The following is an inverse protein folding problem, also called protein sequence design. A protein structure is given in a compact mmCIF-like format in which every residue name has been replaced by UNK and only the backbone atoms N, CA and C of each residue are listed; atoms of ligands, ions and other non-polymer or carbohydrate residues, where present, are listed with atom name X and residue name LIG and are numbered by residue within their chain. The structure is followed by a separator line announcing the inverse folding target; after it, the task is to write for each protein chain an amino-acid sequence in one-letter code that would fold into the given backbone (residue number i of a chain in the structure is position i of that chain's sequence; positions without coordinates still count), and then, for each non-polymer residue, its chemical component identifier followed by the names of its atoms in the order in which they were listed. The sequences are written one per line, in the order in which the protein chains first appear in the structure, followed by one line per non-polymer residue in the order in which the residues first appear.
data_IF_255216939017
#
_entry.id   IF_255216939017
#
_cell.length_a   1.000
_cell.length_b   1.000
_cell.length_c   1.000
_cell.angle_alpha   90.00
_cell.angle_beta   90.00
_cell.angle_gamma   90.00
#
_symmetry.space_group_name_H-M   'P 1'
#
loop_
_entity.id
_entity.type
_entity.pdbx_description
1 polymer ?
#
# COMPACT_ATOMS: atom_id res chain seq x y z
N UNK A 1 2.12 -19.60 -0.91
CA UNK A 1 1.32 -19.82 -2.58
C UNK A 1 2.87 -20.63 -3.22
N UNK A 2 2.30 -21.99 -3.50
CA UNK A 2 3.11 -23.44 -4.39
C UNK A 2 3.87 -22.30 -5.53
N UNK A 3 5.34 -22.19 -5.45
CA UNK A 3 6.26 -21.94 -6.73
C UNK A 3 5.90 -22.63 -7.99
N UNK A 4 4.32 -23.33 -8.30
CA UNK A 4 4.30 -24.19 -9.81
C UNK A 4 3.27 -23.69 -10.18
N UNK A 5 2.29 -22.68 -9.80
CA UNK A 5 1.26 -22.17 -10.02
C UNK A 5 0.93 -21.23 -11.91
N UNK A 6 2.21 -21.18 -12.41
CA UNK A 6 2.68 -20.07 -13.46
C UNK A 6 3.45 -21.10 -14.55
N UNK A 7 2.67 -22.03 -15.00
CA UNK A 7 3.18 -22.89 -16.16
C UNK A 7 2.82 -22.37 -17.46
N UNK A 8 1.53 -21.56 -17.20
CA UNK A 8 0.55 -20.72 -18.11
C UNK A 8 0.57 -19.48 -17.50
N UNK A 9 1.44 -18.13 -18.47
CA UNK A 9 1.24 -16.83 -17.50
C UNK A 9 -0.41 -16.51 -17.72
N UNK A 10 -0.88 -16.18 -16.53
CA UNK A 10 -2.36 -15.23 -16.54
C UNK A 10 -2.30 -14.30 -18.10
N UNK A 11 -3.55 -14.41 -18.47
CA UNK A 11 -3.89 -13.30 -19.52
C UNK A 11 -4.75 -12.14 -19.02
N UNK A 12 -4.94 -11.42 -19.17
CA UNK A 12 -6.11 -9.93 -19.07
C UNK A 12 -7.48 -10.42 -19.44
N UNK A 13 -8.01 -10.58 -18.43
CA UNK A 13 -9.39 -10.91 -18.24
C UNK A 13 -9.68 -12.54 -17.69
N UNK A 14 -8.65 -13.21 -16.94
CA UNK A 14 -8.21 -14.16 -16.29
C UNK A 14 -9.24 -13.60 -15.16
N UNK A 15 -9.94 -14.58 -14.50
CA UNK A 15 -10.47 -14.61 -13.00
C UNK A 15 -9.73 -15.84 -12.34
N UNK A 16 -9.65 -15.23 -10.95
CA UNK A 16 -9.12 -16.63 -10.26
C UNK A 16 -9.91 -16.76 -8.82
N UNK A 17 -10.54 -17.93 -8.86
CA UNK A 17 -11.19 -17.87 -7.27
C UNK A 17 -10.59 -19.17 -6.58
N UNK A 18 -9.58 -18.37 -5.55
CA UNK A 18 -8.89 -18.83 -4.45
C UNK A 18 -9.92 -18.91 -2.71
N UNK A 19 -10.85 -19.64 -2.37
CA UNK A 19 -11.77 -19.87 -1.83
C UNK A 19 -12.19 -18.47 -1.14
N UNK A 20 -11.39 -17.96 -0.35
CA UNK A 20 -11.76 -16.80 0.40
C UNK A 20 -11.12 -15.40 -0.75
N UNK A 21 -10.24 -15.64 -1.74
CA UNK A 21 -9.88 -14.62 -2.31
C UNK A 21 -10.30 -14.59 -3.89
N UNK A 22 -11.12 -14.12 -4.50
CA UNK A 22 -11.19 -13.29 -6.16
C UNK A 22 -9.69 -12.56 -6.50
N UNK A 23 -9.44 -12.70 -7.98
CA UNK A 23 -8.18 -12.13 -8.63
C UNK A 23 -8.71 -11.85 -10.06
N UNK A 24 -8.68 -10.58 -10.38
CA UNK A 24 -9.41 -10.40 -11.71
C UNK A 24 -7.89 -9.50 -12.19
N UNK A 25 -7.63 -10.30 -13.44
CA UNK A 25 -6.41 -10.00 -14.21
C UNK A 25 -6.43 -8.70 -15.07
N UNK A 26 -5.49 -7.68 -14.82
CA UNK A 26 -6.04 -6.25 -15.59
C UNK A 26 -4.95 -6.47 -17.03
N UNK A 27 -3.97 -6.90 -16.90
CA UNK A 27 -2.83 -7.20 -17.58
C UNK A 27 -1.90 -8.55 -17.19
N UNK A 28 -1.09 -9.14 -17.73
CA UNK A 28 -0.42 -8.94 -19.65
C UNK A 28 -1.12 -7.93 -20.05
N UNK A 29 -0.53 -7.05 -21.33
CA UNK A 29 -0.72 -6.25 -22.45
C UNK A 29 -2.05 -4.86 -21.65
N UNK A 30 -1.79 -3.98 -20.92
CA UNK A 30 -2.62 -3.05 -20.22
C UNK A 30 -3.77 -2.62 -21.01
N UNK A 31 -4.97 -3.05 -20.61
CA UNK A 31 -6.02 -1.84 -21.45
C UNK A 31 -6.60 -1.33 -20.66
N UNK A 32 -7.39 -0.44 -21.56
CA UNK A 32 -7.77 0.57 -20.93
C UNK A 32 -8.84 0.14 -20.11
N UNK A 33 -9.34 0.71 -18.47
CA UNK A 33 -10.55 0.28 -18.21
C UNK A 33 -11.93 0.73 -18.21
N UNK A 34 -11.31 2.06 -18.61
CA UNK A 34 -12.28 3.02 -18.36
C UNK A 34 -12.11 4.18 -17.12
N UNK A 35 -11.89 3.76 -16.31
CA UNK A 35 -11.98 3.80 -14.59
C UNK A 35 -11.13 5.69 -15.07
N UNK A 36 -11.54 6.42 -14.34
CA UNK A 36 -10.40 7.87 -14.38
C UNK A 36 -9.35 7.32 -13.25
N UNK A 37 -8.44 7.56 -14.30
CA UNK A 37 -7.13 7.61 -13.36
C UNK A 37 -6.79 8.71 -12.23
N UNK A 38 -6.80 8.11 -11.15
CA UNK A 38 -7.05 9.56 -10.08
C UNK A 38 -5.47 8.95 -9.53
N UNK A 39 -4.63 10.32 -9.92
CA UNK A 39 -2.86 10.07 -8.92
C UNK A 39 -2.96 10.48 -7.79
N UNK A 40 -3.16 9.38 -6.46
CA UNK A 40 -2.87 9.33 -5.33
C UNK A 40 -1.50 9.14 -4.92
N UNK A 41 -0.59 9.34 -5.56
CA UNK A 41 1.05 9.48 -4.91
C UNK A 41 1.45 10.78 -5.53
N UNK A 42 1.14 11.31 -5.56
CA UNK A 42 1.71 12.69 -6.01
C UNK A 42 3.24 12.51 -7.12
N UNK A 43 3.08 11.97 -8.38
CA UNK A 43 4.09 12.01 -9.48
C UNK A 43 4.57 13.60 -9.84
N UNK A 44 5.91 13.43 -9.55
CA UNK A 44 6.68 14.75 -9.13
C UNK A 44 6.91 14.97 -10.64
N UNK A 45 7.00 15.81 -11.15
CA UNK A 45 6.31 16.60 -12.55
C UNK A 45 7.64 16.65 -13.65
N UNK A 46 8.83 16.61 -13.32
CA UNK A 46 10.17 16.82 -13.89
C UNK A 46 10.67 15.46 -14.45
N UNK A 47 10.80 14.49 -13.32
CA UNK A 47 10.99 13.30 -13.72
C UNK A 47 9.92 12.20 -14.76
N UNK A 48 8.95 13.06 -14.31
CA UNK A 48 7.45 12.33 -15.35
C UNK A 48 7.23 11.93 -16.69
N UNK A 49 8.57 13.33 -17.45
CA UNK A 49 8.77 12.81 -19.21
C UNK A 49 8.97 11.68 -20.06
N UNK A 50 10.11 11.15 -18.13
CA UNK A 50 11.10 9.86 -18.74
C UNK A 50 10.36 8.81 -17.85
N UNK A 51 10.40 8.84 -16.94
CA UNK A 51 10.46 7.81 -15.76
C UNK A 51 9.54 7.85 -14.55
N UNK A 52 8.54 6.81 -13.83
CA UNK A 52 7.81 7.21 -13.25
C UNK A 52 8.57 6.22 -11.54
N UNK A 53 8.55 6.71 -10.67
CA UNK A 53 8.89 6.11 -9.88
C UNK A 53 8.29 5.94 -8.87
N UNK A 54 7.53 4.59 -8.69
CA UNK A 54 6.55 4.18 -7.86
C UNK A 54 6.98 3.44 -6.56
N UNK A 55 6.33 4.31 -5.23
CA UNK A 55 7.05 4.31 -3.94
C UNK A 55 5.55 3.63 -2.98
N UNK A 56 5.80 2.75 -2.29
CA UNK A 56 4.51 2.30 -1.41
C UNK A 56 4.16 3.52 -0.40
N UNK A 57 2.88 3.48 -0.19
CA UNK A 57 2.14 4.78 0.34
C UNK A 57 2.53 4.47 1.60
N UNK A 58 2.79 6.03 2.60
CA UNK A 58 2.87 6.19 3.97
C UNK A 58 1.99 5.40 4.65
N UNK A 59 0.58 4.78 4.57
CA UNK A 59 -0.17 4.84 4.71
C UNK A 59 0.02 3.53 6.13
N UNK A 60 0.64 2.57 4.96
CA UNK A 60 1.21 1.11 5.61
C UNK A 60 2.12 1.32 6.85
N UNK A 61 2.77 2.63 6.89
CA UNK A 61 4.09 2.86 8.01
C UNK A 61 3.70 2.88 8.85
N UNK A 62 2.60 4.48 8.66
CA UNK A 62 2.17 5.33 9.81
C UNK A 62 1.22 3.98 10.56
N UNK A 63 0.63 3.38 9.85
CA UNK A 63 -0.38 2.24 10.74
C UNK A 63 0.39 1.63 11.35
N UNK A 64 1.73 1.36 10.88
CA UNK A 64 2.69 0.12 11.86
C UNK A 64 3.61 0.75 12.91
N UNK A 65 3.10 2.04 12.67
CA UNK A 65 4.30 2.93 14.02
C UNK A 65 3.25 3.17 14.96
N UNK A 66 1.69 3.59 14.31
CA UNK A 66 0.25 3.84 15.10
C UNK A 66 -0.06 2.29 16.33
N UNK A 67 0.31 1.19 15.86
CA UNK A 67 0.57 0.18 16.26
C UNK A 67 0.89 -0.13 17.18
N UNK A 68 2.55 0.16 16.95
CA UNK A 68 3.84 0.29 18.14
C UNK A 68 3.30 0.97 19.18
N UNK A 69 3.40 2.00 19.30
CA UNK A 69 2.37 3.21 20.05
C UNK A 69 1.88 2.63 21.01
N UNK A 70 0.81 2.84 20.20
CA UNK A 70 -0.43 2.00 21.02
C UNK A 70 0.29 0.63 21.73
N UNK A 71 0.74 -0.31 21.38
CA UNK A 71 1.18 -1.40 22.00
C UNK A 71 1.98 -1.27 23.34
N UNK A 72 2.76 -0.42 23.19
CA UNK A 72 3.96 0.23 24.44
C UNK A 72 3.36 0.82 24.98
N UNK A 73 2.47 1.88 25.05
CA UNK A 73 1.25 2.53 26.05
C UNK A 73 0.59 1.44 26.56
N UNK A 74 -0.40 0.58 25.70
CA UNK A 74 -1.32 -0.27 26.46
C UNK A 74 -0.55 -0.72 27.51
N UNK A 75 0.61 -1.24 27.75
CA UNK A 75 1.33 -1.97 28.40
C UNK A 75 1.33 -1.13 29.76
N UNK A 76 2.27 0.26 29.39
CA UNK A 76 2.44 1.52 30.90
C UNK A 76 0.62 1.93 31.53
N UNK A 77 -0.03 1.22 30.21
CA UNK A 77 -1.62 2.04 31.09
C UNK A 77 -1.87 0.60 31.76
N UNK A 78 -1.79 -0.31 31.23
CA UNK A 78 -2.12 -1.83 32.38
C UNK A 78 -1.41 -1.76 33.81
N UNK A 79 -0.08 -1.44 33.69
CA UNK A 79 0.84 -0.79 35.00
C UNK A 79 0.34 0.22 35.47
N UNK A 80 0.04 0.95 35.20
CA UNK A 80 -0.20 2.27 36.06
C UNK A 80 -2.04 1.81 36.32
N UNK A 81 -2.70 1.26 36.09
CA UNK A 81 -4.02 1.06 36.03
C UNK A 81 -3.65 0.25 37.57
N UNK A 82 -2.89 -1.44 37.47
CA UNK A 82 -2.62 -2.39 38.42
C UNK A 82 -1.99 -1.48 39.97
N UNK A 83 -1.19 -0.61 39.38
CA UNK A 83 -0.69 0.52 41.05
C UNK A 83 -1.98 1.23 41.44
N UNK A 84 -2.42 1.91 40.40
CA UNK A 84 -3.49 2.30 41.31
C UNK A 84 -4.99 1.42 41.78
N UNK A 85 -4.94 0.60 41.29
CA UNK A 85 -5.99 -1.02 41.66
C UNK A 85 -5.40 -1.43 43.27
N UNK A 86 -4.03 -1.80 42.74
CA UNK A 86 -3.50 -1.96 44.45
C UNK A 86 -4.02 -0.98 45.62
N UNK A 87 -3.25 -0.06 45.47
CA UNK A 87 -3.69 1.35 45.85
C UNK A 87 -4.75 1.41 46.59
N UNK A 88 -5.68 1.19 45.61
CA UNK A 88 -7.68 1.20 46.19
C UNK A 88 -7.82 0.54 47.23
N UNK A 89 -7.34 -0.98 46.46
CA UNK A 89 -7.17 -2.17 47.57
C UNK A 89 -6.65 -2.21 48.63
N UNK A 90 -5.83 -1.39 49.24
CA UNK A 90 -5.01 -1.36 50.22
C UNK A 90 -5.74 -0.35 50.86
N UNK A 91 -6.08 1.07 50.79
CA UNK A 91 -6.87 2.03 51.29
C UNK A 91 -8.20 1.47 51.71
N UNK A 92 -9.07 0.51 50.75
CA UNK A 92 -10.24 -0.27 51.35
C UNK A 92 -9.65 -1.10 53.00
N UNK A 93 -8.50 -1.80 52.97
CA UNK A 93 -7.62 -2.65 53.72
C UNK A 93 -7.13 -2.14 55.24
N UNK A 94 -6.45 -1.54 54.79
CA UNK A 94 -5.35 -0.60 55.66
C UNK A 94 -5.55 0.94 56.41
N UNK A 95 -7.08 1.86 55.28
CA UNK A 95 -7.04 3.21 55.35
C UNK A 95 -5.83 3.62 55.33
N UNK A 96 -4.93 3.67 54.22
CA UNK A 96 -3.54 3.78 53.70
C UNK A 96 -4.04 4.58 52.45
N UNK A 97 -3.39 5.94 52.22
CA UNK A 97 -3.58 6.49 50.95
C UNK A 97 -2.83 5.98 49.56
N UNK A 98 -3.68 6.14 48.71
CA UNK A 98 -3.65 5.37 47.32
C UNK A 98 -2.30 5.43 47.13
N UNK A 99 -1.44 6.85 47.04
CA UNK A 99 -0.42 7.00 46.12
C UNK A 99 0.84 6.82 47.34
N UNK A 100 0.57 6.74 48.43
CA UNK A 100 1.41 6.25 49.07
C UNK A 100 1.84 4.31 48.71
N UNK A 101 1.09 3.64 48.73
CA UNK A 101 1.16 2.19 47.84
C UNK A 101 1.09 2.20 46.19
N UNK A 102 0.66 2.89 45.09
CA UNK A 102 0.75 3.32 44.06
C UNK A 102 2.47 3.41 43.05
N UNK A 103 2.87 4.95 44.15
CA UNK A 103 4.09 5.67 43.59
C UNK A 103 5.43 4.39 43.78
N UNK A 104 5.45 3.53 45.44
CA UNK A 104 6.18 2.85 44.91
C UNK A 104 6.32 1.29 43.98
N UNK A 105 4.78 0.93 43.98
CA UNK A 105 4.42 0.09 42.86
C UNK A 105 5.25 0.50 41.47
N UNK A 106 5.03 1.81 40.68
CA UNK A 106 5.33 2.09 39.72
C UNK A 106 6.80 2.81 39.49
N UNK A 107 7.26 3.34 40.44
CA UNK A 107 8.79 4.55 40.05
C UNK A 107 9.75 3.30 40.50
N UNK A 108 9.72 3.30 41.99
CA UNK A 108 10.90 2.52 42.57
C UNK A 108 11.35 1.12 41.69
N UNK A 109 10.56 0.45 41.11
CA UNK A 109 10.38 -1.25 40.23
C UNK A 109 10.98 -1.22 39.18
N UNK A 110 12.06 -1.43 39.59
CA UNK A 110 13.47 -1.84 38.61
C UNK A 110 12.76 -2.42 37.15
N UNK A 111 12.34 -3.76 38.34
CA UNK A 111 11.71 -4.84 37.13
C UNK A 111 10.60 -4.91 36.42
N UNK A 112 9.98 -3.98 36.31
CA UNK A 112 8.54 -3.27 35.78
C UNK A 112 9.22 -2.49 34.74
N UNK A 113 10.10 -1.62 34.71
CA UNK A 113 10.91 -0.61 33.91
C UNK A 113 11.81 -1.60 32.88
N UNK A 114 12.37 -2.66 33.94
CA UNK A 114 13.16 -3.46 32.76
C UNK A 114 12.15 -3.91 31.71
N UNK A 115 11.14 -4.79 31.92
CA UNK A 115 10.17 -5.24 31.66
C UNK A 115 9.53 -4.46 30.19
N UNK A 116 9.72 -3.15 30.45
CA UNK A 116 9.10 -2.13 29.56
C UNK A 116 9.83 -2.08 28.86
N UNK A 117 11.27 -1.38 29.04
CA UNK A 117 12.42 -1.48 28.39
C UNK A 117 12.48 -2.79 27.21
N UNK A 118 12.64 -4.26 27.93
CA UNK A 118 13.52 -5.18 27.17
C UNK A 118 11.78 -4.88 25.54
N UNK A 119 10.65 -4.79 25.87
CA UNK A 119 9.56 -5.13 24.91
C UNK A 119 9.76 -4.08 23.94
N UNK A 120 9.68 -2.67 24.47
CA UNK A 120 10.01 -1.48 24.00
C UNK A 120 11.17 -1.78 23.00
N UNK A 121 12.33 -2.23 23.28
CA UNK A 121 13.75 -2.55 22.54
C UNK A 121 13.19 -3.53 21.03
N UNK A 122 12.59 -4.80 21.77
CA UNK A 122 12.49 -6.09 21.29
C UNK A 122 11.39 -5.37 19.66
N UNK A 123 10.64 -4.54 20.05
CA UNK A 123 9.59 -3.79 19.19
C UNK A 123 9.88 -3.08 18.30
N UNK A 124 11.37 -2.24 18.93
CA UNK A 124 11.89 -0.91 18.05
C UNK A 124 12.86 -1.62 16.95
N UNK A 125 13.15 -2.96 17.37
CA UNK A 125 14.28 -3.86 16.84
C UNK A 125 13.48 -4.10 15.30
N UNK A 126 11.93 -4.89 15.62
CA UNK A 126 11.38 -5.16 14.55
C UNK A 126 11.07 -3.78 13.67
N UNK A 127 10.88 -2.83 13.72
CA UNK A 127 10.50 -1.91 13.49
C UNK A 127 11.71 -1.38 12.74
N UNK A 128 12.92 -0.48 13.36
CA UNK A 128 14.11 -0.39 12.35
C UNK A 128 14.46 -1.25 11.53
N UNK A 129 13.89 -2.71 11.34
CA UNK A 129 14.44 -3.67 10.70
C UNK A 129 13.71 -3.04 9.57
N UNK A 130 12.42 -3.16 9.81
CA UNK A 130 11.41 -3.49 8.79
C UNK A 130 11.46 -1.22 7.84
N UNK A 131 11.92 -0.59 8.91
CA UNK A 131 12.67 0.56 7.84
C UNK A 131 13.83 0.32 7.12
N UNK A 132 15.03 -0.55 8.15
CA UNK A 132 15.95 -0.63 6.93
C UNK A 132 15.77 -1.86 5.76
N UNK A 133 14.58 -2.61 5.81
CA UNK A 133 14.16 -2.95 4.19
C UNK A 133 13.67 -2.08 3.36
N UNK A 134 12.82 -1.10 3.87
CA UNK A 134 12.03 -0.48 3.24
C UNK A 134 12.78 0.90 2.14
N UNK A 135 13.96 1.04 2.96
CA UNK A 135 15.54 2.09 2.70
C UNK A 135 16.05 0.84 1.89
N UNK A 136 16.77 -0.07 2.03
CA UNK A 136 17.62 -1.08 1.48
C UNK A 136 17.30 -1.58 -0.35
N UNK A 137 15.62 -1.36 -0.49
CA UNK A 137 15.71 -1.57 -1.93
C UNK A 137 15.07 0.00 -2.57
N UNK A 138 15.49 0.04 -3.99
CA UNK A 138 15.46 1.09 -4.58
C UNK A 138 13.94 1.10 -5.05
N UNK A 139 13.70 2.09 -5.45
CA UNK A 139 12.06 1.92 -5.71
C UNK A 139 11.98 1.85 -7.12
N UNK A 140 10.65 1.06 -7.15
CA UNK A 140 10.01 0.59 -8.53
C UNK A 140 10.14 1.66 -9.65
N UNK A 141 11.11 1.81 -10.94
CA UNK A 141 11.09 2.52 -11.89
C UNK A 141 10.39 1.99 -12.87
N UNK A 142 8.86 2.97 -13.66
CA UNK A 142 8.73 2.70 -14.52
C UNK A 142 9.14 3.27 -15.92
N UNK A 143 9.57 2.78 -17.02
CA UNK A 143 9.83 3.78 -18.10
C UNK A 143 9.41 3.73 -19.01
N UNK A 144 8.52 4.74 -19.97
CA UNK A 144 7.61 5.08 -20.75
C UNK A 144 8.18 4.88 -21.90
N UNK A 145 9.44 5.69 -22.16
CA UNK A 145 10.53 5.89 -23.75
C UNK A 145 10.37 4.21 -23.70
N UNK A 146 11.09 3.60 -23.16
CA UNK A 146 11.22 1.83 -23.28
C UNK A 146 10.44 1.27 -23.23
N UNK A 147 9.29 1.48 -22.38
CA UNK A 147 8.36 0.49 -22.21
C UNK A 147 8.83 -0.64 -21.46
N UNK A 148 9.37 -0.21 -20.88
CA UNK A 148 10.10 -1.27 -19.68
C UNK A 148 9.62 -1.15 -18.09
N UNK A 149 9.50 -1.72 -17.57
CA UNK A 149 9.75 -1.30 -15.78
C UNK A 149 11.26 -1.85 -15.39
N UNK A 150 11.84 -1.21 -14.53
CA UNK A 150 13.14 -1.64 -13.32
C UNK A 150 12.85 -2.04 -11.96
N UNK A 151 13.40 -3.30 -11.34
CA UNK A 151 13.14 -3.40 -10.24
C UNK A 151 14.31 -4.04 -9.90
N UNK A 152 14.82 -4.43 -8.33
CA UNK A 152 15.64 -4.77 -7.59
C UNK A 152 15.05 -5.24 -6.33
N UNK A 153 15.28 -6.87 -6.55
CA UNK A 153 14.96 -7.73 -5.52
C UNK A 153 15.25 -7.70 -4.17
N UNK A 154 16.83 -7.47 -4.06
CA UNK A 154 17.07 -7.25 -3.07
C UNK A 154 18.81 -6.17 -3.15
N UNK A 155 18.91 -5.46 -2.15
CA UNK A 155 20.30 -4.62 -1.84
C UNK A 155 21.25 -5.31 -2.58
N UNK A 156 22.00 -5.40 -3.73
CA UNK A 156 23.48 -5.76 -4.19
C UNK A 156 22.89 -6.68 -5.27
N UNK A 157 21.65 -7.14 -5.77
CA UNK A 157 21.35 -8.03 -6.81
C UNK A 157 21.12 -6.81 -7.92
N UNK A 158 21.06 -7.81 -9.39
CA UNK A 158 21.33 -6.91 -10.88
C UNK A 158 20.08 -6.49 -10.90
N UNK A 159 20.02 -5.24 -11.18
CA UNK A 159 18.57 -4.36 -11.82
C UNK A 159 17.83 -5.59 -12.88
N UNK A 160 17.08 -6.08 -13.01
CA UNK A 160 16.11 -6.80 -13.84
C UNK A 160 15.11 -5.46 -14.72
N UNK A 161 14.91 -5.50 -15.43
CA UNK A 161 14.10 -5.32 -16.73
C UNK A 161 13.16 -5.93 -17.49
N UNK A 162 11.88 -5.83 -17.34
CA UNK A 162 10.67 -6.50 -17.73
C UNK A 162 9.83 -5.64 -18.84
N UNK A 163 9.86 -5.76 -19.87
CA UNK A 163 8.63 -5.64 -20.41
C UNK A 163 7.40 -4.97 -20.14
N UNK A 164 6.84 -3.46 -20.45
CA UNK A 164 5.62 -3.47 -19.81
C UNK A 164 4.84 -4.24 -20.29
N UNK A 165 4.51 -4.22 -21.78
CA UNK A 165 3.55 -5.64 -21.91
C UNK A 165 3.03 -7.00 -21.13
N UNK A 166 4.38 -7.53 -20.49
CA UNK A 166 4.71 -8.42 -19.98
C UNK A 166 3.95 -8.49 -18.25
N UNK A 167 4.26 -7.51 -18.00
CA UNK A 167 3.69 -7.57 -16.55
C UNK A 167 2.18 -7.60 -16.03
N UNK A 168 2.50 -8.68 -15.10
CA UNK A 168 0.96 -9.04 -14.54
C UNK A 168 0.61 -7.49 -13.62
N UNK A 169 -0.72 -7.52 -13.71
CA UNK A 169 -0.77 -6.68 -13.05
C UNK A 169 -2.90 -7.39 -12.85
N UNK A 170 -2.97 -7.17 -11.12
CA UNK A 170 -4.58 -7.96 -10.64
C UNK A 170 -4.88 -6.92 -9.84
N UNK A 171 -6.06 -6.93 -9.79
CA UNK A 171 -6.99 -6.54 -8.78
C UNK A 171 -7.76 -7.66 -7.52
N UNK A 172 -7.12 -7.59 -6.19
CA UNK A 172 -7.71 -9.32 -5.40
C UNK A 172 -8.69 -8.47 -5.01
N UNK A 173 -10.34 -8.98 -4.25
CA UNK A 173 -11.16 -9.14 -3.00
C UNK A 173 -10.81 -10.21 -2.64
N UNK A 174 -10.48 -9.59 -1.25
CA UNK A 174 -10.24 -10.90 -0.44
C UNK A 174 -10.93 -10.53 0.98
N UNK A 175 -11.64 -11.67 1.56
CA UNK A 175 -12.47 -11.78 2.60
C UNK A 175 -11.86 -12.16 3.94
N UNK A 176 -11.24 -11.30 4.64
CA UNK A 176 -10.30 -11.43 5.80
C UNK A 176 -11.32 -11.70 7.16
N UNK A 177 -11.19 -12.86 7.64
CA UNK A 177 -11.65 -12.77 9.20
C UNK A 177 -10.73 -12.21 10.21
N UNK A 178 -11.29 -11.10 10.56
CA UNK A 178 -10.64 -10.23 11.52
C UNK A 178 -11.00 -10.76 13.14
N UNK A 179 -10.66 -9.91 14.10
CA UNK A 179 -11.11 -9.69 15.52
C UNK A 179 -12.39 -8.98 15.51
N UNK A 180 -12.88 -8.29 14.74
CA UNK A 180 -14.06 -7.94 14.82
C UNK A 180 -14.90 -8.33 13.70
N UNK A 181 -14.81 -9.83 12.66
CA UNK A 181 -15.91 -10.28 11.87
C UNK A 181 -15.01 -10.26 10.71
N UNK A 182 -15.56 -10.83 9.33
CA UNK A 182 -15.35 -10.62 8.12
C UNK A 182 -15.51 -9.56 7.65
N UNK A 183 -14.03 -9.04 7.10
CA UNK A 183 -13.62 -7.25 6.26
C UNK A 183 -13.51 -7.92 5.35
N UNK A 184 -14.35 -7.38 4.57
CA UNK A 184 -13.64 -7.05 2.62
C UNK A 184 -12.36 -6.22 2.54
N UNK A 185 -10.96 -7.07 1.93
CA UNK A 185 -9.85 -6.18 1.50
C UNK A 185 -9.55 -6.17 0.35
N UNK A 186 -9.51 -4.73 -0.73
CA UNK A 186 -8.91 -4.87 -1.64
C UNK A 186 -7.60 -4.33 -2.03
N UNK A 187 -7.19 -5.02 -3.41
CA UNK A 187 -5.84 -4.78 -3.03
C UNK A 187 -5.44 -4.14 -4.94
N UNK A 188 -4.50 -3.96 -4.91
CA UNK A 188 -3.97 -3.65 -6.38
C UNK A 188 -2.61 -4.24 -6.40
N UNK A 189 -2.02 -5.73 -7.02
CA UNK A 189 -1.12 -6.44 -7.37
C UNK A 189 -0.17 -6.18 -8.47
N UNK A 190 0.68 -6.46 -8.13
CA UNK A 190 1.92 -6.10 -9.70
C UNK A 190 2.92 -7.26 -9.36
N UNK A 191 2.85 -8.08 -10.79
CA UNK A 191 3.24 -9.06 -10.46
C UNK A 191 4.59 -8.86 -11.77
N UNK A 192 5.68 -9.06 -11.16
CA UNK A 192 6.94 -9.00 -11.83
C UNK A 192 7.48 -10.68 -11.98
N UNK A 193 7.73 -11.17 -13.17
CA UNK A 193 7.71 -12.65 -13.55
C UNK A 193 9.64 -12.20 -13.61
N UNK A 194 10.55 -13.21 -13.03
CA UNK A 194 11.60 -13.39 -13.29
C UNK A 194 11.93 -14.86 -14.56
N UNK A 195 12.93 -14.03 -15.10
CA UNK A 195 13.07 -14.48 -16.60
C UNK A 195 14.00 -15.54 -16.30
N UNK A 196 14.72 -15.76 -15.71
CA UNK A 196 15.83 -17.07 -14.87
C UNK A 196 15.14 -17.78 -14.05
N UNK A 197 14.37 -17.72 -13.06
CA UNK A 197 13.61 -18.84 -12.01
C UNK A 197 12.23 -18.92 -11.92
N UNK A 198 11.55 -18.04 -12.99
CA UNK A 198 10.20 -18.47 -13.49
C UNK A 198 9.39 -17.56 -12.04
N UNK A 199 9.57 -16.91 -10.54
CA UNK A 199 9.27 -17.13 -9.62
C UNK A 199 8.62 -15.36 -10.01
N UNK A 200 7.33 -15.32 -9.15
CA UNK A 200 7.21 -13.72 -9.76
C UNK A 200 6.91 -13.20 -8.42
N UNK A 201 7.62 -12.03 -8.44
CA UNK A 201 7.60 -11.04 -7.39
C UNK A 201 6.35 -10.26 -6.98
N UNK A 202 5.34 -10.14 -5.95
CA UNK A 202 4.70 -9.20 -5.92
C UNK A 202 4.65 -8.05 -4.89
N UNK A 203 4.07 -7.31 -5.50
CA UNK A 203 3.90 -5.67 -5.06
C UNK A 203 2.54 -5.60 -4.80
N UNK A 204 2.14 -5.30 -3.71
CA UNK A 204 0.66 -4.94 -3.25
C UNK A 204 0.79 -4.14 -2.36
N UNK A 205 -0.94 -3.39 -3.11
CA UNK A 205 -1.26 -2.03 -2.54
C UNK A 205 -2.96 -2.34 -1.89
N UNK A 206 -2.53 -2.15 -0.76
CA UNK A 206 -3.94 -2.37 -0.09
C UNK A 206 -4.83 -0.58 -0.40
N UNK A 207 -5.76 -0.94 -0.54
CA UNK A 207 -7.00 0.24 -1.11
C UNK A 207 -8.41 -0.20 -0.17
N UNK A 208 -8.86 0.95 -0.54
CA UNK A 208 -10.27 0.98 0.66
C UNK A 208 -11.55 0.42 -0.23
N UNK A 209 -11.62 0.77 -1.75
CA UNK A 209 -12.40 -0.02 -2.77
C UNK A 209 -11.88 -0.36 -3.94
N UNK A 210 -12.46 -1.45 -4.26
CA UNK A 210 -12.21 -2.12 -5.77
C UNK A 210 -11.99 -1.02 -6.68
N UNK A 211 -12.43 -0.03 -6.77
CA UNK A 211 -12.50 0.81 -7.72
C UNK A 211 -11.50 1.75 -7.48
N UNK A 212 -11.03 1.63 -6.36
CA UNK A 212 -9.22 2.51 -6.12
C UNK A 212 -8.06 1.62 -6.35
N UNK A 213 -8.21 0.44 -6.42
CA UNK A 213 -6.97 -0.56 -7.01
C UNK A 213 -7.25 -0.29 -8.57
N UNK A 214 -8.49 -0.49 -9.42
CA UNK A 214 -8.75 0.04 -10.97
C UNK A 214 -7.89 1.33 -10.62
N UNK A 215 -8.52 2.46 -10.06
CA UNK A 215 -7.73 3.87 -10.12
C UNK A 215 -6.52 3.78 -10.77
N UNK A 216 -5.87 3.34 -9.72
CA UNK A 216 -4.12 3.27 -9.06
C UNK A 216 -3.51 2.24 -10.48
N UNK A 217 -4.30 1.42 -10.82
CA UNK A 217 -3.72 0.46 -12.41
C UNK A 217 -3.78 1.50 -13.19
N UNK A 218 -4.98 2.41 -13.80
CA UNK A 218 -5.31 3.02 -14.33
C UNK A 218 -4.25 4.58 -14.40
N UNK A 219 -3.89 4.72 -13.05
CA UNK A 219 -3.01 5.91 -13.05
C UNK A 219 -1.62 5.71 -13.35
N UNK A 220 -0.93 4.38 -13.71
CA UNK A 220 0.32 4.17 -14.06
C UNK A 220 0.16 3.08 -15.52
N UNK A 221 -1.03 2.75 -15.99
CA UNK A 221 -1.13 2.78 -17.06
C UNK A 221 -1.49 4.22 -18.25
N UNK A 222 -2.02 4.63 -17.83
CA UNK A 222 -2.26 6.38 -18.56
C UNK A 222 -0.93 7.22 -18.42
N UNK A 223 -0.32 7.03 -17.42
CA UNK A 223 1.40 6.95 -17.37
C UNK A 223 1.87 6.39 -18.44
N UNK A 224 2.24 5.58 -18.73
CA UNK A 224 3.02 4.56 -19.66
C UNK A 224 2.45 4.86 -21.12
N UNK A 225 1.12 5.29 -21.13
CA UNK A 225 0.63 4.87 -22.57
C UNK A 225 0.49 6.54 -23.20
N UNK A 226 -0.05 7.51 -22.30
CA UNK A 226 -0.68 8.48 -22.76
C UNK A 226 0.51 9.58 -22.50
N UNK A 227 0.80 9.18 -21.36
CA UNK A 227 2.33 10.05 -20.65
C UNK A 227 1.59 10.99 -19.16
N UNK A 228 2.48 12.22 -18.62
CA UNK A 228 1.84 12.92 -17.72
C UNK A 228 1.06 13.40 -17.77
N UNK A 229 0.25 14.23 -18.75
CA UNK A 229 -0.28 14.99 -18.93
C UNK A 229 -1.77 14.19 -18.93
N UNK A 230 -1.77 13.21 -18.87
CA UNK A 230 -3.07 11.99 -18.77
C UNK A 230 -3.69 11.08 -16.89
N UNK A 231 -2.66 11.96 -16.53
CA UNK A 231 -2.75 12.05 -14.96
C UNK A 231 -4.12 13.12 -14.35
N UNK A 232 -5.18 12.38 -13.60
CA UNK A 232 -5.82 13.81 -13.11
C UNK A 232 -4.84 14.46 -12.13
N UNK A 233 -5.40 15.25 -11.37
CA UNK A 233 -4.70 15.85 -10.60
C UNK A 233 -5.75 15.14 -9.43
N UNK A 234 -5.34 14.64 -8.37
CA UNK A 234 -6.07 13.96 -7.00
C UNK A 234 -7.29 14.78 -7.06
N UNK A 235 -8.89 14.35 -6.55
CA UNK A 235 -9.59 14.88 -6.38
C UNK A 235 -9.95 15.50 -4.58
N UNK A 236 -9.09 14.59 -3.93
CA UNK A 236 -8.91 14.74 -2.66
C UNK A 236 -7.97 15.97 -2.17
N UNK A 237 -7.52 16.71 -3.26
CA UNK A 237 -6.48 17.92 -2.88
C UNK A 237 -4.72 16.65 -2.64
N UNK A 238 -4.18 17.74 -3.00
CA UNK A 238 -2.52 17.39 -2.93
C UNK A 238 -1.89 16.63 -1.77
N UNK A 239 -2.46 16.97 -0.56
CA UNK A 239 -2.27 16.81 0.85
C UNK A 239 -2.71 15.83 1.96
N UNK A 240 -3.86 15.13 0.87
CA UNK A 240 -4.53 13.97 1.85
C UNK A 240 -4.31 12.98 1.29
N UNK A 241 -3.13 12.48 1.55
CA UNK A 241 -2.48 11.19 1.47
C UNK A 241 -3.09 10.85 2.85
N UNK A 242 -3.37 8.99 2.44
CA UNK A 242 -3.59 8.23 3.79
C UNK A 242 -1.94 8.29 4.50
N UNK A 243 -2.32 8.55 5.87
CA UNK A 243 -0.92 8.65 6.81
C UNK A 243 -0.36 9.88 6.88
N UNK A 244 -0.74 10.83 6.54
CA UNK A 244 -0.17 12.63 6.40
C UNK A 244 -1.10 12.62 7.94
N UNK A 245 -0.51 14.64 8.02
CA UNK A 245 -1.16 15.06 9.19
C UNK A 245 -1.96 15.57 8.78
N UNK A 246 -2.63 15.94 7.53
CA UNK A 246 -3.48 16.73 6.82
C UNK A 246 -5.11 15.59 6.78
N UNK A 247 -4.36 14.35 6.13
CA UNK A 247 -5.78 13.28 6.67
C UNK A 247 -6.14 13.09 7.81
N UNK A 248 -4.89 13.03 8.91
CA UNK A 248 -5.79 12.79 10.16
C UNK A 248 -6.41 14.18 10.50
N UNK A 249 -6.11 15.11 10.24
CA UNK A 249 -6.91 16.45 10.73
C UNK A 249 -8.50 15.96 10.00
N UNK A 250 -8.45 16.07 8.85
CA UNK A 250 -9.62 15.31 8.22
C UNK A 250 -10.49 14.44 8.70
N UNK A 251 -9.86 13.66 9.15
CA UNK A 251 -10.73 12.51 9.97
C UNK A 251 -11.14 12.70 11.23
N UNK A 252 -10.40 13.54 11.90
CA UNK A 252 -10.84 13.76 12.90
C UNK A 252 -12.31 14.93 13.20
N UNK A 253 -11.75 16.07 12.20
CA UNK A 253 -13.31 16.58 11.79
C UNK A 253 -14.26 15.54 11.44
N UNK A 254 -14.49 15.01 10.68
CA UNK A 254 -15.41 14.00 9.91
C UNK A 254 -16.10 13.60 11.00
N UNK A 255 -14.58 12.70 12.06
CA UNK A 255 -15.70 12.21 13.17
C UNK A 255 -16.09 12.94 14.40
N UNK A 256 -15.68 14.56 14.60
CA UNK A 256 -16.23 15.33 14.87
C UNK A 256 -17.88 15.61 14.62
N UNK A 257 -18.11 16.03 13.54
CA UNK A 257 -19.06 15.79 13.38
C UNK A 257 -20.54 14.64 12.92
N UNK A 258 -19.71 13.57 12.72
CA UNK A 258 -20.85 12.33 12.74
C UNK A 258 -20.88 11.72 14.00
N UNK A 259 -20.52 12.43 15.20
CA UNK A 259 -20.28 11.60 16.95
C UNK A 259 -20.81 12.46 17.66
N UNK A 260 -21.32 12.09 18.63
CA UNK A 260 -21.75 13.45 19.93
C UNK A 260 -20.49 13.66 20.62
N UNK A 261 -20.65 14.50 21.79
CA UNK A 261 -19.05 14.94 22.37
C UNK A 261 -18.84 13.69 23.17
N UNK A 262 -19.57 13.25 23.95
CA UNK A 262 -18.86 11.67 24.85
C UNK A 262 -17.91 10.87 24.36
N UNK A 263 -18.83 10.60 22.50
CA UNK A 263 -17.83 9.12 21.74
C UNK A 263 -16.85 9.91 21.10
N UNK A 264 -16.67 11.04 21.16
CA UNK A 264 -15.68 12.00 20.64
C UNK A 264 -14.45 11.82 21.64
N UNK A 265 -15.09 12.11 23.15
CA UNK A 265 -14.04 11.99 24.46
C UNK A 265 -13.31 10.70 24.69
N UNK A 266 -14.25 9.96 24.33
CA UNK A 266 -13.93 8.26 25.04
C UNK A 266 -13.51 7.52 23.42
N UNK A 267 -13.95 8.24 22.23
CA UNK A 267 -13.88 7.13 21.23
C UNK A 267 -12.78 7.50 20.51
N UNK A 268 -12.36 9.29 19.80
CA UNK A 268 -11.76 9.60 19.15
C UNK A 268 -10.21 10.00 19.98
N UNK A 269 -10.30 11.09 21.36
CA UNK A 269 -9.38 11.62 21.70
C UNK A 269 -8.47 10.44 22.54
N UNK A 270 -9.54 9.37 23.34
CA UNK A 270 -9.09 8.45 24.09
C UNK A 270 -7.70 7.76 23.40
N UNK A 271 -8.31 7.03 22.20
CA UNK A 271 -7.68 5.98 21.51
C UNK A 271 -6.34 6.72 20.75
N UNK A 272 -6.85 8.05 20.05
CA UNK A 272 -5.53 9.04 19.79
C UNK A 272 -4.28 8.92 20.71
N UNK A 273 -4.81 9.42 22.35
CA UNK A 273 -3.59 9.94 22.83
C UNK A 273 -2.71 8.26 23.68
N UNK A 274 -4.05 7.08 23.07
CA UNK A 274 -2.85 5.73 23.22
C UNK A 274 -1.83 5.46 22.12
N UNK A 275 -2.11 5.92 21.10
CA UNK A 275 -2.07 5.55 20.03
C UNK A 275 -0.62 7.04 19.48
N UNK A 276 0.02 8.17 19.84
CA UNK A 276 0.58 8.82 19.78
C UNK A 276 -0.07 10.17 18.90
N UNK A 277 -1.15 10.07 19.34
CA UNK A 277 -1.84 11.34 18.52
C UNK A 277 -1.18 11.01 16.75
N UNK A 278 -0.54 12.32 16.28
CA UNK A 278 -0.31 13.02 15.08
C UNK A 278 1.66 12.72 14.93
N UNK A 279 1.91 12.34 15.91
CA UNK A 279 3.43 11.16 16.11
C UNK A 279 3.76 10.46 14.97
N UNK A 280 2.69 9.04 15.00
CA UNK A 280 3.06 8.25 14.04
C UNK A 280 3.00 8.87 12.12
N UNK A 281 2.13 10.22 11.69
CA UNK A 281 2.29 10.37 10.56
C UNK A 281 3.76 11.25 10.49
N UNK A 282 3.98 12.16 11.74
CA UNK A 282 5.56 12.64 11.43
C UNK A 282 6.48 11.33 11.26
N UNK A 283 6.45 10.50 11.79
CA UNK A 283 7.58 9.03 11.75
C UNK A 283 7.54 8.79 10.00
N UNK A 284 6.24 8.43 10.01
CA UNK A 284 5.51 7.93 8.80
C UNK A 284 6.24 8.85 7.41
N UNK A 285 6.46 10.35 7.51
CA UNK A 285 6.47 11.20 6.56
C UNK A 285 8.59 11.23 6.74
N UNK A 286 9.15 11.34 7.95
CA UNK A 286 10.82 11.12 8.18
C UNK A 286 11.22 9.72 7.19
N UNK A 287 10.08 8.48 7.18
CA UNK A 287 10.93 7.38 6.81
C UNK A 287 10.81 7.81 5.36
N UNK A 288 9.90 8.44 4.87
CA UNK A 288 9.41 8.63 3.40
C UNK A 288 10.16 9.68 2.85
N UNK A 289 11.28 10.34 3.61
CA UNK A 289 12.28 11.56 3.21
C UNK A 289 13.78 11.02 3.13
N UNK A 290 13.95 9.48 4.02
CA UNK A 290 14.98 8.56 4.34
C UNK A 290 15.56 8.74 2.64
N UNK A 291 16.53 8.95 2.67
CA UNK A 291 17.83 8.56 1.13
C UNK A 291 17.89 6.67 1.10
N UNK A 292 16.67 6.71 0.18
CA UNK A 292 16.77 5.26 -0.17
C UNK A 292 17.98 5.09 -0.90
N UNK A 293 18.56 3.80 -1.10
CA UNK A 293 19.06 3.15 -1.90
C UNK A 293 19.46 3.35 -3.20
N UNK A 294 20.22 4.29 -3.62
CA UNK A 294 20.72 4.83 -4.80
C UNK A 294 20.40 3.59 -5.77
N UNK A 295 19.60 3.88 -7.02
CA UNK A 295 19.99 3.10 -7.73
C UNK A 295 21.07 2.71 -8.50
N UNK A 296 21.07 1.20 -8.67
CA UNK A 296 22.66 0.68 -9.62
C UNK A 296 22.48 1.60 -10.57
N UNK A 297 24.59 1.74 -11.07
CA UNK A 297 24.25 2.45 -12.50
C UNK A 297 23.98 1.89 -13.57
N UNK A 298 23.86 0.90 -13.67
CA UNK A 298 22.96 0.47 -14.92
C UNK A 298 21.15 0.85 -14.56
N UNK A 299 20.70 0.96 -13.84
CA UNK A 299 19.11 1.58 -13.86
C UNK A 299 19.41 3.12 -13.83
N UNK A 300 20.27 3.72 -13.65
CA UNK A 300 20.90 5.31 -14.01
C UNK A 300 20.98 5.56 -15.65
N UNK A 301 21.96 4.57 -15.86
CA UNK A 301 22.13 4.66 -17.40
C UNK A 301 21.15 4.58 -18.53
N UNK A 302 20.04 3.39 -17.74
CA UNK A 302 18.98 2.89 -18.59
C UNK A 302 17.73 4.09 -18.66
N UNK A 303 17.57 4.70 -17.51
CA UNK A 303 16.81 6.44 -17.09
C UNK A 303 17.34 7.43 -17.95
N UNK A 304 18.53 7.70 -18.67
CA UNK A 304 18.57 8.75 -19.35
C UNK A 304 17.61 8.61 -20.74
N UNK A 305 17.03 9.67 -20.81
CA UNK A 305 16.14 10.18 -21.94
C UNK A 305 17.04 9.83 -23.30
N UNK A 306 16.00 9.12 -24.08
CA UNK A 306 16.10 8.45 -25.18
C UNK A 306 15.55 9.74 -26.49
N UNK A 307 15.98 9.54 -27.57
CA UNK A 307 15.46 10.65 -28.81
C UNK A 307 14.53 10.07 -28.99
N UNK A 308 13.12 10.75 -29.22
CA UNK A 308 11.97 10.64 -29.67
C UNK A 308 11.79 9.05 -30.76
N UNK A 309 12.97 9.66 -31.83
CA UNK A 309 13.28 7.92 -33.03
C UNK A 309 13.12 6.85 -32.55
N UNK A 310 13.53 6.70 -31.04
CA UNK A 310 14.13 5.52 -30.27
C UNK A 310 13.35 5.22 -29.28
N UNK A 311 12.20 5.41 -29.14
CA UNK A 311 11.14 5.07 -28.44
C UNK A 311 10.26 3.96 -29.02
N UNK A 312 10.08 3.03 -27.68
CA UNK A 312 9.52 1.94 -27.95
C UNK A 312 8.16 2.32 -28.33
N UNK A 313 7.51 1.84 -29.74
CA UNK A 313 6.09 1.55 -29.89
C UNK A 313 5.22 0.93 -29.23
N UNK A 314 4.02 0.99 -29.01
CA UNK A 314 2.82 -0.59 -28.48
C UNK A 314 2.45 -1.30 -29.74
N UNK A 315 2.88 -2.41 -28.95
CA UNK A 315 2.50 -3.68 -30.11
C UNK A 315 1.24 -4.01 -30.21
N UNK A 316 0.94 -4.18 -31.62
CA UNK A 316 0.08 -4.00 -32.88
C UNK A 316 -1.19 -4.65 -32.47
N UNK A 317 -1.14 -5.71 -31.64
CA UNK A 317 -2.12 -6.42 -30.47
C UNK A 317 -2.50 -5.48 -29.69
N UNK A 318 -1.64 -4.76 -28.85
CA UNK A 318 -2.48 -4.05 -27.61
C UNK A 318 -3.37 -2.66 -28.50
N UNK A 319 -2.90 -2.03 -29.19
CA UNK A 319 -3.38 -1.64 -30.45
C UNK A 319 -4.85 -1.61 -30.63
N UNK A 320 -4.94 -2.72 -31.24
CA UNK A 320 -5.65 -3.47 -32.16
C UNK A 320 -6.92 -3.44 -30.61
N UNK A 321 -6.64 -4.19 -29.70
CA UNK A 321 -7.26 -4.83 -28.35
C UNK A 321 -7.99 -3.23 -28.20
N UNK A 322 -6.81 -2.12 -27.77
CA UNK A 322 -7.54 -0.87 -26.80
C UNK A 322 -8.51 -0.66 -27.54
N UNK A 323 -8.45 -0.24 -29.16
CA UNK A 323 -9.48 0.31 -30.04
C UNK A 323 -10.44 -0.34 -29.76
N UNK A 324 -10.51 -1.66 -29.87
CA UNK A 324 -12.04 -2.68 -29.38
C UNK A 324 -12.97 -2.41 -28.01
N UNK A 325 -11.81 -2.06 -26.78
CA UNK A 325 -12.17 -2.07 -25.68
C UNK A 325 -12.85 -0.74 -25.39
N UNK A 326 -11.98 0.36 -26.58
CA UNK A 326 -12.50 1.96 -26.15
C UNK A 326 -13.41 2.33 -27.15
N UNK A 327 -13.79 1.03 -28.45
CA UNK A 327 -15.38 1.21 -28.88
C UNK A 327 -16.40 0.53 -28.25
N UNK A 328 -16.31 -0.31 -27.06
CA UNK A 328 -16.93 -0.97 -25.98
C UNK A 328 -17.42 0.30 -24.90
N UNK A 329 -16.22 1.17 -24.54
CA UNK A 329 -16.49 1.73 -23.04
C UNK A 329 -17.16 2.95 -23.82
N UNK A 330 -17.25 3.41 -25.03
CA UNK A 330 -18.22 4.53 -25.53
C UNK A 330 -19.43 3.96 -25.54
N UNK A 331 -19.69 2.77 -25.86
CA UNK A 331 -21.31 2.48 -25.52
C UNK A 331 -21.81 2.30 -24.85
N UNK A 332 -20.77 2.80 -23.18
CA UNK A 332 -21.32 2.25 -21.85
C UNK A 332 -21.22 1.41 -21.11
N UNK A 333 -20.61 0.41 -21.93
CA UNK A 333 -20.19 -0.95 -21.44
C UNK A 333 -18.92 -1.06 -20.37
N UNK A 334 -18.27 -2.28 -19.53
CA UNK A 334 -17.31 -1.97 -19.02
C UNK A 334 -16.25 -3.19 -19.61
N UNK A 335 -15.01 -2.84 -18.98
CA UNK A 335 -13.92 -3.63 -19.49
C UNK A 335 -14.32 -5.30 -19.29
N UNK A 336 -15.42 -5.73 -17.90
CA UNK A 336 -15.12 -6.78 -17.51
C UNK A 336 -16.63 -7.92 -18.49
N UNK A 337 -17.21 -6.47 -19.13
CA UNK A 337 -18.50 -7.34 -20.01
C UNK A 337 -17.86 -7.28 -21.50
N UNK A 338 -16.36 -6.49 -21.98
CA UNK A 338 -15.49 -6.87 -22.87
C UNK A 338 -15.16 -8.18 -22.88
N UNK A 339 -14.48 -9.09 -21.75
CA UNK A 339 -13.66 -10.13 -21.52
C UNK A 339 -15.08 -11.00 -21.67
N UNK A 340 -15.92 -10.68 -20.70
CA UNK A 340 -16.99 -11.67 -20.68
C UNK A 340 -17.33 -12.22 -22.17
N UNK A 341 -17.66 -11.00 -22.96
CA UNK A 341 -17.92 -11.48 -24.37
C UNK A 341 -17.33 -12.09 -24.94
N UNK A 342 -16.02 -11.76 -25.19
CA UNK A 342 -14.60 -12.55 -25.70
C UNK A 342 -14.49 -13.82 -25.43
N UNK A 343 -14.61 -14.49 -24.34
CA UNK A 343 -14.46 -15.42 -23.80
C UNK A 343 -16.11 -16.21 -24.15
N UNK A 344 -17.34 -15.90 -23.81
CA UNK A 344 -18.21 -16.17 -24.81
C UNK A 344 -17.99 -16.27 -26.18
N UNK A 345 -17.17 -15.40 -26.92
CA UNK A 345 -17.05 -16.04 -28.56
C UNK A 345 -15.88 -17.09 -28.49
N UNK A 346 -15.11 -17.21 -27.75
CA UNK A 346 -14.39 -18.10 -28.20
C UNK A 346 -14.74 -19.64 -27.32
N UNK A 347 -15.87 -19.45 -26.86
CA UNK A 347 -16.22 -21.05 -26.58
C UNK A 347 -17.35 -21.30 -27.90
N UNK A 348 -17.81 -20.39 -28.30
CA UNK A 348 -18.21 -20.48 -29.36
C UNK A 348 -17.63 -21.17 -30.89
N UNK A 349 -16.58 -20.33 -30.83
CA UNK A 349 -15.66 -21.11 -32.29
C UNK A 349 -14.65 -22.30 -31.71
N UNK A 350 -14.92 -22.68 -30.87
CA UNK A 350 -14.49 -24.19 -30.11
C UNK A 350 -15.55 -25.16 -30.24
N UNK A 351 -16.25 -24.98 -30.32
CA UNK A 351 -17.32 -26.03 -30.48
C UNK A 351 -18.11 -26.21 -31.66
#
# INVERSE_FOLDING_TARGET
MNSSKYEQSPCAGDTEHEADTEVFYLAPRPLPTGVSASNLQNIDRMAADTYLDFHLTSASLEFAVRCYTASVASIIMMFLLTGIGTGIAEYFISNTPILETAIPFIFPNWALWLFVFLLASMYGYFFFRAVYQLTSTPPIRFNRQRREVAYVAKRGQPPRFIPWEEIIACVSSSTVATQYGTQQKFALMIGFVDASDGQVMWLTLPTSTLGMAVSEWEAIRAYMEEGPSALRKSMMGTDLEEGTVEFFHMCRRDYLLDHGCLRYLFGFLLIQFFSGWTLPCHVASWVKRLPKTAFPKAVQDWSKPLPREQWQAPSAELIAQSEEVRKILRKGMSIFDYFLEKERNQSKTGS
#
